data_IF_217852086944
#
_entry.id   IF_217852086944
#
_cell.length_a   1.000
_cell.length_b   1.000
_cell.length_c   1.000
_cell.angle_alpha   90.00
_cell.angle_beta   90.00
_cell.angle_gamma   90.00
#
_symmetry.space_group_name_H-M   'P 1'
#
loop_
_entity.id
_entity.type
_entity.pdbx_description
1 polymer ?
#
# COMPACT_ATOMS: atom_id res chain seq x y z
N UNK A 1 5.74 12.27 9.44
CA UNK A 1 4.02 12.25 8.91
C UNK A 1 3.59 11.27 9.08
N UNK A 2 2.07 10.69 9.51
CA UNK A 2 1.32 10.00 9.13
C UNK A 2 0.08 10.44 8.80
N UNK A 3 -0.06 9.48 7.35
CA UNK A 3 -1.41 10.08 6.46
C UNK A 3 -2.25 8.66 7.21
N UNK A 4 -3.20 8.76 7.33
CA UNK A 4 -4.44 7.52 6.95
C UNK A 4 -5.35 7.30 6.57
N UNK A 5 -5.98 6.94 5.69
CA UNK A 5 -7.30 6.47 4.86
C UNK A 5 -8.19 5.84 5.12
N UNK A 6 -9.53 5.87 5.25
CA UNK A 6 -10.17 4.72 5.57
C UNK A 6 -10.55 3.65 4.04
N UNK A 7 -9.91 2.38 3.79
CA UNK A 7 -10.13 1.61 2.80
C UNK A 7 -10.70 0.43 3.39
N UNK A 8 -11.73 -0.02 2.81
CA UNK A 8 -12.82 -0.87 2.91
C UNK A 8 -12.86 -1.65 4.22
N UNK A 9 -12.12 -2.18 4.74
CA UNK A 9 -12.75 -3.01 6.30
C UNK A 9 -11.41 -2.43 7.37
N UNK A 10 -10.20 -1.77 6.22
CA UNK A 10 -9.34 -1.11 7.07
C UNK A 10 -8.96 0.31 7.24
N UNK A 11 -7.88 1.10 8.03
CA UNK A 11 -7.39 2.44 8.00
C UNK A 11 -5.95 2.12 7.48
N UNK A 12 -5.44 2.29 6.45
CA UNK A 12 -4.54 2.23 5.61
C UNK A 12 -3.60 3.25 5.80
N UNK A 13 -2.28 3.39 6.20
CA UNK A 13 -1.45 4.55 6.73
C UNK A 13 -0.12 4.23 5.54
N UNK A 14 0.13 5.36 5.27
CA UNK A 14 1.57 6.01 5.44
C UNK A 14 2.44 6.89 6.12
N UNK A 15 3.53 6.19 6.49
CA UNK A 15 4.17 7.20 7.45
C UNK A 15 5.61 7.39 6.67
N UNK A 16 5.98 8.36 6.69
CA UNK A 16 7.44 9.08 6.71
C UNK A 16 8.48 8.11 7.73
N UNK A 17 9.39 7.58 6.83
CA UNK A 17 10.64 7.07 7.90
C UNK A 17 11.99 7.93 7.84
N UNK A 18 12.50 8.51 8.18
CA UNK A 18 13.81 9.14 7.85
C UNK A 18 14.70 8.37 8.62
N UNK A 19 16.03 8.07 7.53
CA UNK A 19 17.08 7.79 7.64
C UNK A 19 18.42 8.59 8.00
N UNK A 20 18.05 10.07 7.70
CA UNK A 20 19.26 11.07 7.75
C UNK A 20 19.37 11.67 6.08
N UNK A 21 20.79 12.01 6.25
CA UNK A 21 21.65 12.36 7.51
C UNK A 21 21.28 13.55 7.99
N UNK A 22 21.87 13.66 9.38
CA UNK A 22 21.84 15.22 10.37
C UNK A 22 21.77 16.22 9.05
N UNK A 23 21.40 17.29 9.44
CA UNK A 23 20.74 18.90 9.22
C UNK A 23 22.34 19.12 8.88
N UNK A 24 23.63 19.28 9.79
CA UNK A 24 25.20 19.24 9.14
C UNK A 24 25.35 19.02 8.17
N UNK A 25 25.15 17.87 7.95
CA UNK A 25 25.54 16.99 6.46
C UNK A 25 24.70 17.53 5.30
N UNK A 26 23.23 17.54 5.37
CA UNK A 26 22.68 18.00 4.47
C UNK A 26 22.96 19.52 4.33
N UNK A 27 23.37 20.82 5.23
CA UNK A 27 24.01 21.35 5.12
C UNK A 27 25.42 21.85 4.60
N UNK A 28 26.50 20.88 4.38
CA UNK A 28 27.22 21.14 4.17
C UNK A 28 27.55 20.26 2.38
N UNK A 29 26.40 19.24 2.12
CA UNK A 29 26.57 18.89 0.92
C UNK A 29 25.43 19.65 0.12
N UNK A 30 24.56 20.37 0.75
CA UNK A 30 23.48 20.45 0.16
C UNK A 30 22.51 19.71 -0.74
N UNK A 31 22.31 18.93 0.19
CA UNK A 31 21.38 17.70 -0.38
C UNK A 31 20.63 17.47 0.68
N UNK A 32 19.24 16.80 0.48
CA UNK A 32 17.86 16.51 1.14
C UNK A 32 18.15 15.56 2.19
N UNK A 33 17.53 15.32 3.13
CA UNK A 33 17.56 14.40 3.87
C UNK A 33 16.62 13.15 2.90
N UNK A 34 17.03 11.94 3.67
CA UNK A 34 16.84 10.68 3.03
C UNK A 34 15.32 10.24 3.96
N UNK A 35 14.74 10.34 3.69
CA UNK A 35 13.04 9.82 3.70
C UNK A 35 11.87 8.70 2.92
N UNK A 36 11.66 8.25 3.43
CA UNK A 36 10.74 7.31 2.56
C UNK A 36 9.61 6.60 3.06
N UNK A 37 8.20 6.22 2.38
CA UNK A 37 7.14 6.16 3.09
C UNK A 37 6.84 4.69 2.86
N UNK A 38 6.58 4.46 4.25
CA UNK A 38 6.02 2.98 4.84
C UNK A 38 4.74 2.95 4.78
N UNK A 39 4.10 1.71 4.58
CA UNK A 39 2.73 1.29 4.80
C UNK A 39 2.77 0.47 5.87
N UNK A 40 1.80 1.20 6.68
CA UNK A 40 0.73 0.30 7.51
C UNK A 40 -0.51 0.02 7.72
N UNK A 41 -1.39 -0.63 8.71
CA UNK A 41 -2.64 -0.82 8.73
C UNK A 41 -3.33 -0.75 10.01
N UNK A 42 -4.59 -0.69 10.60
CA UNK A 42 -4.92 -0.54 11.37
C UNK A 42 -6.50 -1.11 11.41
N UNK A 43 -6.95 -1.76 12.06
CA UNK A 43 -8.57 -2.39 12.03
C UNK A 43 -9.37 -1.47 13.22
N UNK A 44 -8.89 -0.75 14.34
CA UNK A 44 -9.15 0.29 15.18
C UNK A 44 -9.19 1.56 14.85
N UNK A 45 -7.78 1.67 14.10
CA UNK A 45 -7.95 3.09 14.16
C UNK A 45 -6.77 3.86 15.16
N UNK A 46 -6.09 3.26 16.15
CA UNK A 46 -5.44 3.09 17.47
C UNK A 46 -4.09 2.33 17.08
N UNK A 47 -4.41 1.08 16.96
CA UNK A 47 -3.46 0.38 17.23
C UNK A 47 -2.93 -0.07 15.24
N UNK A 48 -1.59 0.39 15.10
CA UNK A 48 -1.28 0.63 14.05
C UNK A 48 -0.20 -1.03 13.21
N UNK A 49 -0.30 -2.47 12.88
CA UNK A 49 0.88 -2.75 12.19
C UNK A 49 1.33 -2.84 11.16
N UNK A 50 2.82 -2.98 11.08
CA UNK A 50 3.51 -2.99 10.08
C UNK A 50 4.12 -3.97 9.88
N UNK A 51 3.37 -5.27 9.26
CA UNK A 51 4.30 -6.27 9.13
C UNK A 51 5.21 -6.39 7.89
N UNK A 52 5.73 -5.68 6.84
CA UNK A 52 6.47 -5.48 5.60
C UNK A 52 6.91 -4.16 6.20
N UNK A 53 8.80 -4.11 6.37
CA UNK A 53 9.49 -2.88 6.93
C UNK A 53 10.45 -2.61 5.02
N UNK A 54 9.24 -2.92 4.01
CA UNK A 54 9.81 -2.24 2.90
C UNK A 54 9.52 -1.09 2.83
N UNK A 55 9.64 -0.07 1.95
CA UNK A 55 9.55 1.20 1.50
C UNK A 55 8.26 0.99 0.39
N UNK A 56 6.95 1.15 0.71
CA UNK A 56 5.92 1.61 -0.62
C UNK A 56 6.48 2.17 -1.23
N UNK A 57 6.94 3.56 -1.03
CA UNK A 57 7.55 4.78 -2.06
C UNK A 57 8.96 5.27 -1.13
N UNK A 58 10.02 4.21 -1.98
CA UNK A 58 11.18 4.93 -1.82
C UNK A 58 11.60 5.91 -2.25
N UNK A 59 13.05 6.77 -1.76
CA UNK A 59 13.59 7.70 -2.12
C UNK A 59 14.61 7.09 -3.39
N UNK A 60 14.62 7.92 -4.63
CA UNK A 60 15.38 6.84 -5.48
C UNK A 60 17.19 6.93 -5.51
N UNK A 61 17.36 8.15 -4.60
CA UNK A 61 18.65 8.45 -4.36
C UNK A 61 19.89 8.46 -5.67
N UNK A 62 19.16 8.78 -6.98
CA UNK A 62 20.11 9.32 -7.55
C UNK A 62 20.33 10.44 -7.76
N UNK A 63 21.55 10.92 -8.16
CA UNK A 63 22.00 12.48 -8.11
C UNK A 63 21.03 13.10 -9.74
N UNK A 64 20.68 14.55 -9.01
CA UNK A 64 19.73 14.52 -9.96
C UNK A 64 18.13 14.22 -10.34
N UNK A 65 17.96 13.39 -9.57
CA UNK A 65 16.50 13.09 -9.63
C UNK A 65 15.85 13.56 -8.85
N UNK A 66 14.58 14.27 -9.23
CA UNK A 66 13.47 14.95 -8.51
C UNK A 66 12.96 14.66 -6.85
N UNK A 67 13.09 13.24 -7.18
CA UNK A 67 12.55 12.47 -5.71
C UNK A 67 13.97 11.54 -4.99
N UNK A 68 14.95 12.34 -5.32
CA UNK A 68 16.10 12.10 -4.84
C UNK A 68 16.24 11.76 -3.20
N UNK A 69 15.87 12.30 -2.74
CA UNK A 69 15.54 12.30 -1.14
C UNK A 69 14.25 12.97 -0.91
N UNK A 70 13.57 12.77 0.75
CA UNK A 70 12.36 13.63 1.62
C UNK A 70 11.21 13.24 1.05
N UNK A 71 11.31 11.75 0.57
CA UNK A 71 10.06 11.70 -0.17
C UNK A 71 8.78 11.99 0.97
N UNK A 72 7.37 12.55 1.24
CA UNK A 72 6.59 12.14 1.59
C UNK A 72 5.37 12.80 1.21
N UNK A 73 4.25 11.89 1.96
CA UNK A 73 3.08 11.45 1.59
C UNK A 73 1.99 12.69 1.41
N UNK A 74 1.46 13.46 0.73
CA UNK A 74 0.38 14.49 0.61
C UNK A 74 -1.03 14.23 1.10
N UNK A 75 -0.90 13.91 2.29
CA UNK A 75 -2.15 13.72 3.08
C UNK A 75 -3.06 13.23 2.56
N UNK A 76 -2.91 11.64 3.38
CA UNK A 76 -3.91 10.65 3.10
C UNK A 76 -4.30 10.26 1.79
N UNK A 77 -3.95 10.58 0.62
CA UNK A 77 -4.39 11.00 -0.78
C UNK A 77 -4.15 9.55 -1.11
N UNK A 78 -5.33 8.20 -1.06
CA UNK A 78 -5.29 7.55 -1.97
C UNK A 78 -6.82 7.18 -2.93
N UNK A 79 -6.47 7.39 -4.31
CA UNK A 79 -7.54 7.31 -5.29
C UNK A 79 -8.12 6.34 -5.85
N UNK A 80 -8.76 5.79 -6.02
CA UNK A 80 -9.47 4.15 -6.56
C UNK A 80 -9.60 5.09 -7.75
N UNK A 81 -8.59 4.40 -9.34
CA UNK A 81 -8.95 4.58 -10.30
C UNK A 81 -9.14 3.59 -11.43
N UNK A 82 -10.10 2.79 -11.74
CA UNK A 82 -10.45 1.68 -12.68
C UNK A 82 -9.61 -0.16 -11.30
N UNK A 83 -8.81 -0.24 -11.78
CA UNK A 83 -8.65 -1.19 -11.46
C UNK A 83 -7.06 -0.89 -10.61
N UNK A 84 -6.71 0.25 -9.99
CA UNK A 84 -5.93 0.90 -9.93
C UNK A 84 -5.98 1.82 -8.78
N UNK A 85 -4.87 1.65 -7.67
CA UNK A 85 -5.04 2.66 -6.17
C UNK A 85 -3.72 4.09 -7.21
N UNK A 86 -4.07 4.99 -6.82
CA UNK A 86 -3.52 6.20 -7.33
C UNK A 86 -2.93 6.94 -5.78
N UNK A 87 -1.40 7.00 -5.62
CA UNK A 87 -0.98 7.60 -4.38
C UNK A 87 -0.27 8.38 -4.86
N UNK A 88 -0.54 9.64 -4.73
CA UNK A 88 0.50 10.88 -4.56
C UNK A 88 1.67 11.29 -3.53
N UNK A 89 2.83 11.64 -3.86
CA UNK A 89 3.43 12.12 -3.00
C UNK A 89 4.16 12.75 -3.54
N UNK A 90 4.75 13.71 -2.48
CA UNK A 90 5.98 15.07 -2.76
C UNK A 90 7.08 14.07 -2.49
N UNK A 91 8.64 14.31 -3.67
CA UNK A 91 9.73 14.40 -3.70
C UNK A 91 10.62 15.59 -3.53
N UNK A 92 11.94 15.87 -3.13
CA UNK A 92 12.39 16.78 -2.94
C UNK A 92 13.90 16.27 -3.70
N UNK A 93 14.83 16.84 -4.82
CA UNK A 93 16.05 16.49 -5.30
C UNK A 93 17.26 17.37 -4.52
N UNK A 94 16.78 18.10 -3.64
CA UNK A 94 18.15 19.14 -3.16
C UNK A 94 18.58 20.09 -4.61
N UNK A 95 19.45 20.96 -3.93
CA UNK A 95 20.36 21.72 -4.95
C UNK A 95 21.30 21.99 -3.85
N UNK A 96 22.21 21.57 -4.92
CA UNK A 96 23.96 21.48 -4.31
C UNK A 96 24.46 23.35 -4.33
N UNK A 97 23.75 23.67 -5.03
CA UNK A 97 24.66 25.30 -5.07
C UNK A 97 24.37 26.19 -4.08
N UNK A 98 23.60 25.58 -3.21
CA UNK A 98 23.18 25.77 -1.58
C UNK A 98 24.07 25.27 -0.88
N UNK A 99 25.11 24.44 -1.02
CA UNK A 99 25.96 23.93 0.16
C UNK A 99 26.53 25.44 0.67
N UNK A 100 26.56 24.65 1.94
CA UNK A 100 27.52 25.11 3.07
C UNK A 100 26.90 26.19 3.52
N UNK A 101 25.77 26.17 3.36
CA UNK A 101 24.14 27.62 3.81
C UNK A 101 23.40 26.57 5.22
N UNK A 102 23.02 27.67 5.75
CA UNK A 102 22.38 26.87 7.41
C UNK A 102 21.21 25.97 6.15
N UNK A 103 20.49 25.25 7.42
CA UNK A 103 19.68 24.79 6.86
C UNK A 103 18.64 25.21 6.24
N UNK A 104 17.63 26.26 7.08
CA UNK A 104 17.26 27.07 6.41
C UNK A 104 17.37 27.61 4.70
N UNK A 105 17.95 27.78 4.32
CA UNK A 105 18.77 28.10 3.25
C UNK A 105 19.42 26.78 2.31
N UNK A 106 19.54 25.72 3.02
CA UNK A 106 20.94 24.67 2.70
C UNK A 106 20.40 24.35 0.74
N UNK A 107 18.55 24.69 0.62
CA UNK A 107 18.55 24.37 -0.51
C UNK A 107 17.80 22.24 -0.51
N UNK A 108 17.45 21.93 0.70
CA UNK A 108 17.52 21.20 1.02
C UNK A 108 15.82 20.19 0.62
N UNK A 109 15.10 21.06 0.31
CA UNK A 109 13.95 21.80 -0.02
C UNK A 109 13.96 21.74 -1.28
N UNK A 110 14.46 22.38 -2.13
CA UNK A 110 14.45 22.90 -3.61
C UNK A 110 13.90 21.57 -4.53
N UNK A 111 13.73 22.03 -6.46
CA UNK A 111 13.75 20.81 -6.79
C UNK A 111 12.44 20.00 -6.73
N UNK A 112 11.20 20.45 -5.46
CA UNK A 112 10.19 19.57 -5.11
C UNK A 112 9.25 19.87 -6.28
N UNK A 113 8.94 18.08 -6.45
CA UNK A 113 7.46 17.83 -7.32
C UNK A 113 6.46 16.88 -6.73
N UNK A 114 5.31 16.49 -7.19
CA UNK A 114 4.50 15.72 -7.15
C UNK A 114 4.70 14.53 -7.65
N UNK A 115 4.70 13.57 -7.16
CA UNK A 115 5.22 12.47 -8.25
C UNK A 115 3.41 11.46 -7.94
N UNK A 116 3.05 10.62 -8.78
CA UNK A 116 1.82 9.75 -8.63
C UNK A 116 2.74 8.40 -9.19
N UNK A 117 2.68 7.56 -7.88
CA UNK A 117 2.50 6.08 -8.08
C UNK A 117 1.32 5.37 -7.65
N UNK A 118 1.60 4.20 -9.08
CA UNK A 118 0.36 3.65 -8.59
C UNK A 118 0.58 1.67 -8.21
N UNK A 119 -0.64 1.88 -7.70
CA UNK A 119 -0.89 0.27 -7.62
C UNK A 119 -1.93 -0.63 -8.01
N UNK A 120 -1.89 -1.97 -7.94
CA UNK A 120 -3.14 -2.79 -8.81
C UNK A 120 -4.46 -2.29 -7.39
N UNK A 121 -5.25 -2.40 -7.24
CA UNK A 121 -6.22 -2.13 -6.68
C UNK A 121 -6.67 -3.39 -6.00
N UNK A 122 -6.09 -3.12 -4.45
CA UNK A 122 -5.92 -3.83 -3.18
C UNK A 122 -4.62 -5.21 -2.96
N UNK A 123 -3.66 -4.37 -3.60
CA UNK A 123 -2.44 -4.55 -4.33
C UNK A 123 -0.97 -4.82 -3.30
N UNK A 124 -1.54 -4.11 -1.72
CA UNK A 124 -0.58 -3.62 -0.42
C UNK A 124 0.02 -4.98 -0.31
N UNK A 125 -0.63 -6.34 -0.47
CA UNK A 125 0.09 -7.67 -0.04
C UNK A 125 -0.03 -8.79 -0.86
N UNK A 126 0.30 -9.74 -1.37
CA UNK A 126 0.12 -10.81 -2.45
C UNK A 126 0.49 -12.01 -1.74
N UNK A 127 -0.11 -12.96 -2.10
CA UNK A 127 -0.10 -14.56 -1.36
C UNK A 127 0.54 -15.19 -2.82
N UNK A 128 1.68 -15.35 -3.39
CA UNK A 128 2.22 -15.97 -4.57
C UNK A 128 2.41 -17.78 -4.46
N UNK A 129 2.31 -18.33 -5.02
CA UNK A 129 2.39 -19.69 -5.56
C UNK A 129 1.59 -21.05 -5.36
N UNK A 130 1.80 -22.04 -5.61
CA UNK A 130 0.89 -23.49 -5.68
C UNK A 130 0.71 -23.79 -4.46
N UNK A 131 -0.46 -23.91 -4.08
CA UNK A 131 -1.14 -24.21 -3.22
C UNK A 131 -2.61 -24.23 -1.97
N UNK A 132 -2.58 -24.38 -1.33
CA UNK A 132 -3.96 -23.64 -0.23
C UNK A 132 -3.56 -22.89 0.32
N UNK A 133 -4.19 -21.51 0.98
CA UNK A 133 -4.71 -20.67 1.54
C UNK A 133 -5.99 -20.94 2.42
N UNK A 134 -6.23 -20.70 3.53
CA UNK A 134 -7.14 -20.94 4.33
C UNK A 134 -6.93 -19.55 5.16
N UNK A 135 -8.17 -19.13 5.31
CA UNK A 135 -8.65 -17.20 5.84
C UNK A 135 -8.78 -18.11 7.15
N UNK A 136 -8.64 -17.00 8.31
CA UNK A 136 -9.51 -16.74 9.28
C UNK A 136 -10.98 -17.03 9.35
N UNK A 137 -11.89 -17.42 9.94
CA UNK A 137 -13.16 -16.97 9.80
C UNK A 137 -13.47 -15.93 9.41
N UNK A 138 -14.62 -15.73 8.46
CA UNK A 138 -15.01 -14.50 8.20
C UNK A 138 -16.78 -14.29 8.27
N UNK A 139 -16.75 -13.12 8.63
CA UNK A 139 -18.65 -12.75 8.94
C UNK A 139 -18.94 -13.02 7.16
N UNK A 140 -20.43 -13.34 7.28
CA UNK A 140 -20.81 -12.73 6.09
C UNK A 140 -21.92 -12.20 6.67
N UNK A 141 -22.24 -10.84 6.29
CA UNK A 141 -23.03 -10.02 6.34
C UNK A 141 -24.34 -9.79 5.56
N UNK A 142 -24.96 -11.13 5.27
CA UNK A 142 -26.01 -11.28 4.14
C UNK A 142 -25.89 -10.58 2.70
N UNK A 143 -24.62 -10.29 2.27
CA UNK A 143 -24.31 -9.47 0.88
C UNK A 143 -24.57 -11.40 0.34
N UNK A 144 -24.71 -10.88 -1.25
CA UNK A 144 -25.10 -12.10 -2.08
C UNK A 144 -24.12 -12.37 -3.03
N UNK A 145 -22.46 -11.87 -3.13
CA UNK A 145 -21.77 -12.27 -3.90
C UNK A 145 -19.81 -12.79 -2.88
N UNK A 146 -19.36 -12.68 -3.66
CA UNK A 146 -17.82 -12.96 -3.14
C UNK A 146 -17.00 -12.48 -4.78
N UNK A 147 -15.80 -11.74 -4.25
CA UNK A 147 -14.79 -11.60 -5.25
C UNK A 147 -13.58 -11.74 -4.50
N UNK A 148 -13.29 -12.04 -5.93
CA UNK A 148 -11.56 -12.25 -5.65
C UNK A 148 -10.62 -11.09 -6.49
N UNK A 149 -9.47 -10.57 -5.96
CA UNK A 149 -8.50 -10.09 -6.51
C UNK A 149 -7.47 -11.51 -6.68
N UNK A 150 -6.88 -11.78 -8.12
CA UNK A 150 -6.03 -12.91 -8.20
C UNK A 150 -5.40 -12.38 -9.60
N UNK A 151 -4.12 -12.81 -9.55
CA UNK A 151 -3.29 -13.43 -11.51
C UNK A 151 -3.17 -14.52 -11.20
N UNK A 152 -3.48 -15.78 -12.12
CA UNK A 152 -3.37 -16.75 -11.74
C UNK A 152 -4.91 -17.91 -11.69
N UNK A 153 -4.68 -19.28 -11.61
CA UNK A 153 -6.06 -20.06 -11.53
C UNK A 153 -5.98 -20.48 -10.04
N UNK A 154 -7.58 -20.53 -10.15
CA UNK A 154 -7.76 -20.48 -8.65
C UNK A 154 -9.47 -21.55 -8.21
N UNK A 155 -9.39 -21.55 -6.99
CA UNK A 155 -10.75 -22.77 -6.81
C UNK A 155 -11.38 -21.95 -5.27
N UNK A 156 -12.32 -22.04 -5.14
CA UNK A 156 -12.60 -21.26 -3.51
C UNK A 156 -13.53 -22.44 -2.67
N UNK A 157 -13.28 -22.76 -1.66
CA UNK A 157 -13.91 -23.29 -0.78
C UNK A 157 -14.39 -22.69 0.17
N UNK A 158 -16.02 -23.21 0.73
CA UNK A 158 -16.48 -22.58 2.03
C UNK A 158 -16.53 -23.69 3.12
N UNK A 159 -15.79 -23.22 4.24
CA UNK A 159 -15.91 -24.34 5.30
C UNK A 159 -16.46 -23.51 6.43
N UNK A 160 -17.29 -24.51 7.03
CA UNK A 160 -17.68 -24.19 8.09
C UNK A 160 -17.18 -24.10 9.22
N UNK A 161 -17.42 -23.57 10.61
CA UNK A 161 -16.32 -23.15 11.46
C UNK A 161 -15.49 -24.88 11.97
N UNK A 162 -15.68 -25.73 12.21
CA UNK A 162 -15.43 -26.81 12.28
C UNK A 162 -14.54 -27.49 11.09
N UNK A 163 -14.80 -26.53 9.73
CA UNK A 163 -13.64 -27.07 8.95
C UNK A 163 -14.24 -28.01 7.57
N UNK A 164 -16.05 -28.57 8.15
CA UNK A 164 -16.64 -29.60 7.10
C UNK A 164 -16.43 -28.24 5.87
N UNK A 165 -16.63 -28.53 4.19
CA UNK A 165 -16.85 -28.01 3.05
C UNK A 165 -18.19 -28.15 2.96
N UNK A 166 -18.69 -26.85 3.16
CA UNK A 166 -20.11 -26.64 2.50
C UNK A 166 -20.84 -26.13 1.14
N UNK A 167 -19.59 -25.36 0.21
CA UNK A 167 -19.72 -25.27 -1.11
C UNK A 167 -18.17 -25.81 -1.75
N UNK A 168 -18.23 -25.78 -2.90
CA UNK A 168 -16.51 -25.42 -3.91
C UNK A 168 -16.90 -24.40 -5.33
N UNK A 169 -16.60 -23.40 -5.39
CA UNK A 169 -16.54 -23.13 -6.29
C UNK A 169 -16.53 -23.36 -7.78
N UNK A 170 -16.61 -22.99 -9.15
CA UNK A 170 -16.42 -23.44 -10.33
C UNK A 170 -14.50 -22.98 -10.43
N UNK A 171 -13.59 -23.51 -10.49
CA UNK A 171 -12.32 -23.01 -11.04
C UNK A 171 -12.57 -22.32 -11.90
N UNK A 172 -11.33 -20.79 -11.72
CA UNK A 172 -11.62 -20.24 -12.78
C UNK A 172 -9.84 -19.65 -12.82
N UNK A 173 -9.14 -18.70 -13.90
CA UNK A 173 -8.31 -18.13 -14.48
C UNK A 173 -8.51 -17.22 -14.85
N UNK A 174 -7.38 -15.83 -14.45
CA UNK A 174 -7.06 -15.27 -15.30
C UNK A 174 -6.34 -13.90 -14.10
N UNK A 175 -6.07 -12.91 -14.80
CA UNK A 175 -6.10 -11.38 -13.86
C UNK A 175 -6.98 -10.53 -13.56
N UNK A 176 -7.32 -10.33 -12.56
CA UNK A 176 -8.72 -9.84 -12.41
C UNK A 176 -8.91 -8.84 -10.84
N UNK A 177 -8.98 -8.08 -10.39
CA UNK A 177 -9.31 -7.13 -9.43
C UNK A 177 -10.52 -7.54 -8.71
N UNK A 178 -11.26 -8.50 -9.15
CA UNK A 178 -12.95 -7.89 -9.21
C UNK A 178 -13.57 -9.41 -9.56
N UNK A 179 -12.90 -10.39 -9.69
CA UNK A 179 -13.38 -11.91 -9.68
C UNK A 179 -14.44 -12.40 -9.45
N UNK A 180 -15.73 -12.33 -10.30
CA UNK A 180 -16.73 -13.13 -9.38
C UNK A 180 -16.45 -14.86 -8.74
N UNK A 181 -16.97 -15.31 -7.45
CA UNK A 181 -17.04 -16.44 -7.48
C UNK A 181 -18.39 -17.04 -7.41
N UNK A 182 -18.15 -17.68 -8.07
CA UNK A 182 -19.44 -18.66 -8.39
C UNK A 182 -19.47 -20.06 -7.66
N UNK A 183 -20.74 -20.17 -6.31
CA UNK A 183 -20.90 -21.22 -6.19
C UNK A 183 -21.58 -21.84 -6.55
N UNK A 184 -21.81 -23.31 -7.64
CA UNK A 184 -22.98 -23.68 -8.23
C UNK A 184 -23.99 -24.34 -7.03
N UNK A 185 -25.25 -24.24 -6.93
CA UNK A 185 -26.75 -25.16 -6.34
C UNK A 185 -25.82 -24.42 -4.55
N UNK A 186 -25.12 -23.62 -4.24
CA UNK A 186 -25.10 -22.66 -3.24
C UNK A 186 -25.17 -20.70 -3.23
N UNK A 187 -25.81 -20.86 -2.28
CA UNK A 187 -26.52 -19.23 -1.91
C UNK A 187 -25.98 -19.13 -0.93
N UNK A 188 -24.90 -17.77 -0.97
CA UNK A 188 -24.30 -17.23 0.29
C UNK A 188 -25.36 -16.56 1.29
N UNK A 189 -26.22 -15.92 0.78
CA UNK A 189 -26.85 -15.47 1.57
C UNK A 189 -27.87 -16.40 3.04
N UNK A 190 -27.24 -17.71 3.07
CA UNK A 190 -27.51 -18.93 3.73
C UNK A 190 -26.55 -19.00 4.81
N UNK A 191 -25.49 -17.81 4.61
CA UNK A 191 -23.95 -17.81 5.89
C UNK A 191 -24.18 -16.59 6.42
N UNK A 192 -25.42 -16.47 6.84
CA UNK A 192 -26.00 -15.72 8.20
C UNK A 192 -25.75 -16.01 9.57
#
# INVERSE_FOLDING_TARGET
NVDCVGYESLMLGMFQIMYGPENPVCERYGVPKITELMPMYSRDGYHFSRPCRDSLIPASMHPGAWDRGYVQSVGGVLVIHGDELWIYYSGFGGDPAYSGRPWTENGMYRNGATGLATLRQDGFVSMDGDGRLTTRPLCMTGKSGMLVNIDGAVSVRLLSPDGAVLAVSRPFAGDSTHQPVVFPGFDLRRLN
#
